data_IF_568493322609
#
_entry.id   IF_568493322609
#
_cell.length_a   1.000
_cell.length_b   1.000
_cell.length_c   1.000
_cell.angle_alpha   90.00
_cell.angle_beta   90.00
_cell.angle_gamma   90.00
#
_symmetry.space_group_name_H-M   'P 1'
#
loop_
_entity.id
_entity.type
_entity.pdbx_description
1 polymer ?
#
# COMPACT_ATOMS: atom_id res chain seq x y z
N UNK A 1 -9.02 -0.53 13.14
CA UNK A 1 -9.36 -0.34 11.69
C UNK A 1 -7.91 -0.54 10.72
N UNK A 2 -7.13 -1.14 10.03
CA UNK A 2 -6.30 -1.03 9.18
C UNK A 2 -6.67 -0.75 8.08
N UNK A 3 -5.80 0.02 6.99
CA UNK A 3 -6.09 0.27 5.56
C UNK A 3 -5.49 -0.90 4.71
N UNK A 4 -6.48 -1.20 3.68
CA UNK A 4 -6.15 -2.22 3.24
C UNK A 4 -4.97 -1.24 1.97
N UNK A 5 -4.13 -2.22 0.82
CA UNK A 5 -3.10 -1.64 0.00
C UNK A 5 -3.54 -3.54 -0.98
N UNK A 6 -3.70 -2.63 -2.54
CA UNK A 6 -3.28 -3.45 -3.19
C UNK A 6 -2.15 -3.55 -4.02
N UNK A 7 -1.32 -4.59 -4.16
CA UNK A 7 -0.28 -4.49 -5.05
C UNK A 7 -0.18 -4.68 -6.13
N UNK A 8 -0.10 -3.72 -7.09
CA UNK A 8 0.20 -3.20 -8.37
C UNK A 8 1.16 -3.65 -9.21
N UNK A 9 1.96 -3.59 -9.01
CA UNK A 9 3.61 -4.03 -9.11
C UNK A 9 4.66 -4.52 -8.31
N UNK A 10 5.50 -5.63 -8.65
CA UNK A 10 6.81 -5.74 -7.73
C UNK A 10 7.64 -5.75 -9.18
N UNK A 11 8.77 -5.23 -8.28
CA UNK A 11 10.15 -5.15 -9.22
C UNK A 11 11.16 -5.37 -7.70
N UNK A 12 11.58 -6.76 -8.67
CA UNK A 12 12.57 -8.10 -7.69
C UNK A 12 13.62 -6.73 -7.97
N UNK A 13 14.21 -6.30 -8.50
CA UNK A 13 15.53 -5.96 -9.03
C UNK A 13 15.70 -4.68 -7.96
N UNK A 14 15.29 -3.81 -8.21
CA UNK A 14 14.69 -2.43 -7.27
C UNK A 14 14.12 -2.94 -6.28
N UNK A 15 13.91 -3.79 -5.33
CA UNK A 15 13.75 -4.27 -4.06
C UNK A 15 12.02 -3.62 -4.02
N UNK A 16 11.01 -3.09 -4.93
CA UNK A 16 10.14 -2.35 -4.88
C UNK A 16 8.79 -2.73 -4.87
N UNK A 17 7.61 -2.36 -3.97
CA UNK A 17 6.56 -2.91 -4.49
C UNK A 17 5.74 -1.40 -4.86
N UNK A 18 4.55 -1.57 -5.77
CA UNK A 18 3.91 -0.43 -6.27
C UNK A 18 2.91 -0.63 -5.26
N UNK A 19 1.91 -0.31 -4.63
CA UNK A 19 0.82 0.04 -3.76
C UNK A 19 0.17 1.08 -3.70
N UNK A 20 -1.11 0.86 -3.78
CA UNK A 20 -2.12 1.31 -3.92
C UNK A 20 -3.60 0.88 -2.76
N UNK A 21 -4.00 1.69 -2.33
CA UNK A 21 -4.71 1.87 -1.22
C UNK A 21 -5.92 1.77 -1.63
N UNK A 22 -6.73 0.69 -1.20
CA UNK A 22 -8.25 -0.04 -1.60
C UNK A 22 -9.68 0.92 -1.87
N UNK A 23 -9.26 1.73 -0.66
CA UNK A 23 -10.35 2.56 -0.39
C UNK A 23 -10.79 4.19 -1.54
N UNK A 24 -9.16 3.80 -2.47
CA UNK A 24 -9.66 4.84 -3.32
C UNK A 24 -9.52 4.41 -4.93
N UNK A 25 -9.94 3.54 -4.82
CA UNK A 25 -9.39 2.71 -6.45
C UNK A 25 -10.68 2.84 -6.51
N UNK A 26 -12.10 3.45 -6.45
CA UNK A 26 -13.37 3.98 -6.83
C UNK A 26 -13.21 5.32 -6.66
N UNK A 27 -12.15 6.02 -6.42
CA UNK A 27 -12.37 7.51 -6.20
C UNK A 27 -12.46 8.01 -5.49
N UNK A 28 -12.53 9.38 -4.53
CA UNK A 28 -12.21 9.96 -3.54
C UNK A 28 -13.31 10.13 -2.70
N UNK A 29 -14.37 9.54 -3.01
CA UNK A 29 -15.96 9.79 -2.05
C UNK A 29 -15.73 9.14 -1.27
N UNK A 30 -15.45 7.60 -1.29
CA UNK A 30 -15.84 6.22 -0.24
C UNK A 30 -13.99 6.00 0.74
N UNK A 31 -13.83 7.20 0.99
CA UNK A 31 -12.38 6.45 1.69
C UNK A 31 -12.74 5.91 2.81
N UNK A 32 -11.98 4.86 3.66
CA UNK A 32 -12.01 4.51 5.07
C UNK A 32 -11.28 5.53 5.55
N UNK A 33 -12.00 6.33 6.42
CA UNK A 33 -11.42 7.28 7.37
C UNK A 33 -10.03 6.55 8.64
N UNK A 34 -8.94 7.21 7.87
CA UNK A 34 -7.53 6.65 8.86
C UNK A 34 -6.72 7.26 8.63
N UNK A 35 -5.40 7.97 8.86
CA UNK A 35 -4.30 7.86 8.68
C UNK A 35 -3.77 6.30 9.06
N UNK A 36 -2.90 6.02 7.91
CA UNK A 36 -2.01 4.86 8.21
C UNK A 36 -0.43 5.13 7.88
N UNK A 37 0.55 4.96 8.96
CA UNK A 37 1.57 5.05 8.67
C UNK A 37 2.04 3.34 7.91
N UNK A 38 2.47 3.17 6.93
CA UNK A 38 3.12 1.88 6.98
C UNK A 38 4.04 1.17 7.92
N UNK A 39 4.29 0.11 8.38
CA UNK A 39 4.89 -0.39 8.70
C UNK A 39 6.25 -0.60 8.64
N UNK A 40 6.88 0.12 9.31
CA UNK A 40 8.49 0.60 9.17
C UNK A 40 9.49 -0.40 9.38
N UNK A 41 9.14 -1.94 9.64
CA UNK A 41 9.63 -3.20 10.46
C UNK A 41 9.89 -3.64 9.14
N UNK A 42 9.13 -3.18 7.58
CA UNK A 42 8.72 -3.99 6.63
C UNK A 42 9.23 -3.30 5.52
N UNK A 43 8.10 -1.87 5.41
CA UNK A 43 8.62 -1.26 4.55
C UNK A 43 10.04 0.08 5.03
N UNK A 44 9.66 0.80 3.91
CA UNK A 44 10.81 1.90 3.73
C UNK A 44 9.92 2.62 2.88
N UNK A 45 9.79 4.19 2.35
CA UNK A 45 8.93 5.27 2.01
C UNK A 45 10.08 5.07 0.60
N UNK A 46 9.62 4.67 -0.69
CA UNK A 46 10.74 5.20 -1.49
C UNK A 46 10.75 6.85 -1.99
N UNK A 47 11.84 7.68 -2.42
CA UNK A 47 12.11 9.03 -1.98
C UNK A 47 11.09 9.51 -3.38
N UNK A 48 10.37 8.69 -4.41
CA UNK A 48 9.82 9.38 -6.03
C UNK A 48 8.28 9.47 -5.34
N UNK A 49 7.62 9.62 -4.52
CA UNK A 49 6.49 10.03 -3.73
C UNK A 49 6.58 10.91 -2.55
N UNK A 50 5.30 10.89 -2.20
CA UNK A 50 5.24 11.73 -1.05
C UNK A 50 3.62 12.16 -0.52
N UNK A 51 3.30 13.04 0.32
CA UNK A 51 1.89 13.02 1.45
C UNK A 51 1.51 14.05 0.80
N UNK A 52 -0.20 13.86 0.87
CA UNK A 52 -0.82 14.78 0.62
C UNK A 52 -2.22 14.81 1.58
N UNK A 53 -2.66 15.81 1.91
CA UNK A 53 -3.78 15.95 2.70
C UNK A 53 -5.43 16.09 1.52
N UNK A 54 -6.41 15.03 2.33
CA UNK A 54 -7.06 15.31 1.91
C UNK A 54 -8.26 15.17 2.62
N UNK A 55 -8.81 16.39 2.56
CA UNK A 55 -9.97 17.11 3.68
C UNK A 55 -11.08 16.74 3.07
N UNK A 56 -11.68 16.40 3.85
CA UNK A 56 -13.87 15.92 3.78
C UNK A 56 -14.66 16.68 4.58
N UNK A 57 -16.05 17.07 3.65
CA UNK A 57 -16.84 18.04 4.66
C UNK A 57 -16.97 18.94 4.90
N UNK A 58 -16.21 19.89 4.26
CA UNK A 58 -15.58 21.32 4.45
C UNK A 58 -16.71 22.51 4.30
N UNK A 59 -16.95 23.49 4.65
CA UNK A 59 -17.79 24.54 4.55
C UNK A 59 -17.42 25.47 3.47
N UNK A 60 -18.82 25.95 2.82
CA UNK A 60 -18.68 26.57 1.54
C UNK A 60 -18.17 27.49 1.73
N UNK A 61 -17.25 28.36 2.38
CA UNK A 61 -16.98 29.63 2.70
C UNK A 61 -15.60 30.04 1.85
N UNK A 62 -14.97 29.03 1.17
CA UNK A 62 -13.82 29.03 0.20
C UNK A 62 -14.53 29.24 -0.83
N UNK A 63 -13.58 30.48 -1.22
CA UNK A 63 -13.70 31.24 -2.51
C UNK A 63 -12.97 30.20 -3.67
N UNK A 64 -13.23 30.48 -5.01
CA UNK A 64 -13.20 29.99 -6.44
C UNK A 64 -11.82 29.49 -6.88
N UNK A 65 -10.31 28.98 -5.61
CA UNK A 65 -9.04 29.34 -5.76
C UNK A 65 -8.43 28.25 -5.82
N UNK A 66 -9.46 26.99 -5.78
CA UNK A 66 -8.55 25.59 -4.99
C UNK A 66 -9.23 24.65 -6.35
N UNK A 67 -8.95 24.63 -7.64
CA UNK A 67 -9.19 23.73 -8.26
C UNK A 67 -9.11 22.39 -7.99
N UNK A 68 -8.21 21.59 -6.96
CA UNK A 68 -7.98 20.48 -6.68
C UNK A 68 -9.70 20.24 -5.41
N UNK A 69 -10.20 20.96 -5.16
CA UNK A 69 -11.80 20.79 -4.88
C UNK A 69 -12.68 19.42 -5.41
N UNK A 70 -13.19 18.89 -4.89
CA UNK A 70 -14.48 17.69 -5.33
C UNK A 70 -15.63 17.72 -4.00
N UNK A 71 -16.23 17.08 -4.90
CA UNK A 71 -17.64 17.07 -4.16
C UNK A 71 -18.62 15.44 -3.97
N UNK A 72 -18.83 15.11 -3.03
CA UNK A 72 -19.04 14.12 -2.85
C UNK A 72 -20.39 13.74 -1.73
N UNK A 73 -21.57 13.16 -2.53
CA UNK A 73 -22.75 13.42 -2.59
C UNK A 73 -23.44 13.26 -0.78
N UNK A 74 -22.36 12.18 -0.36
CA UNK A 74 -22.75 11.60 1.32
C UNK A 74 -21.58 12.55 2.10
N UNK A 75 -20.59 12.59 1.79
CA UNK A 75 -19.42 13.63 2.46
C UNK A 75 -19.51 14.84 2.18
N UNK A 76 -19.98 15.46 1.37
CA UNK A 76 -20.42 16.95 0.68
C UNK A 76 -18.84 17.48 0.11
N UNK A 77 -18.35 18.42 0.12
CA UNK A 77 -17.02 19.52 -0.36
C UNK A 77 -16.00 19.09 -0.13
N UNK A 78 -15.16 18.36 -0.64
CA UNK A 78 -13.88 17.64 -0.41
C UNK A 78 -12.57 19.04 -0.99
N UNK A 79 -11.67 19.05 -0.27
CA UNK A 79 -10.08 19.87 -0.87
C UNK A 79 -9.06 19.03 -0.54
N UNK A 80 -8.13 19.41 -1.89
CA UNK A 80 -6.92 18.45 -1.45
C UNK A 80 -5.72 19.32 -1.26
N UNK A 81 -4.37 19.01 -0.83
CA UNK A 81 -3.47 19.87 -0.57
C UNK A 81 -2.13 19.11 -0.37
N UNK A 82 -1.39 19.81 -0.95
CA UNK A 82 0.31 19.12 -0.43
C UNK A 82 0.65 18.42 0.93
N UNK A 83 1.20 17.58 1.26
CA UNK A 83 1.21 17.39 2.82
C UNK A 83 2.27 17.68 3.50
N UNK A 84 3.24 18.59 2.64
CA UNK A 84 4.31 19.44 3.40
C UNK A 84 3.91 20.91 3.14
N UNK A 85 2.66 21.49 3.06
CA UNK A 85 2.53 23.13 3.22
C UNK A 85 1.96 23.43 4.84
N UNK A 86 2.63 24.45 4.89
CA UNK A 86 2.19 24.57 6.19
C UNK A 86 0.86 25.39 6.01
N UNK A 87 -0.04 24.84 4.92
CA UNK A 87 -1.43 25.27 5.49
C UNK A 87 -1.97 25.01 6.76
N UNK A 88 -1.70 25.79 7.65
CA UNK A 88 -2.63 25.47 9.12
C UNK A 88 -4.09 26.09 8.44
N UNK A 89 -4.72 24.67 8.81
CA UNK A 89 -6.41 24.90 8.32
C UNK A 89 -6.98 26.26 9.25
N UNK A 90 -6.37 26.41 10.23
CA UNK A 90 -6.63 27.46 11.04
C UNK A 90 -6.01 28.72 10.51
N UNK A 91 -5.59 29.18 9.41
CA UNK A 91 -4.64 30.39 8.42
C UNK A 91 -6.02 30.48 7.38
N UNK A 92 -6.92 29.68 6.74
CA UNK A 92 -7.34 29.66 5.89
C UNK A 92 -8.58 30.73 5.89
N UNK A 93 -8.25 31.96 6.65
CA UNK A 93 -9.79 32.89 7.12
C UNK A 93 -10.83 31.79 8.66
N UNK A 94 -10.77 33.00 9.72
CA UNK A 94 -11.84 32.48 10.51
C UNK A 94 -13.19 31.94 9.66
N UNK A 95 -13.21 30.68 9.10
CA UNK A 95 -14.26 29.89 8.68
C UNK A 95 -14.19 28.40 8.08
N UNK A 96 -13.01 27.98 7.62
CA UNK A 96 -13.03 26.92 6.63
C UNK A 96 -12.95 25.85 8.14
N UNK A 97 -13.88 25.29 8.18
CA UNK A 97 -14.68 23.75 8.96
C UNK A 97 -14.44 22.32 8.28
N UNK A 98 -13.58 21.35 8.29
CA UNK A 98 -13.85 20.53 7.53
C UNK A 98 -13.85 19.16 8.48
N UNK A 99 -14.82 18.41 8.30
CA UNK A 99 -15.03 17.23 9.32
C UNK A 99 -14.39 16.21 9.41
N UNK A 100 -13.54 15.79 8.63
CA UNK A 100 -12.44 14.62 8.20
C UNK A 100 -11.03 15.22 7.55
N UNK A 101 -10.05 14.24 8.02
CA UNK A 101 -8.78 14.68 7.43
C UNK A 101 -8.15 13.09 6.80
N UNK A 102 -7.52 12.94 5.60
CA UNK A 102 -6.78 11.78 5.28
C UNK A 102 -5.68 12.09 4.76
N UNK A 103 -4.46 11.42 5.31
CA UNK A 103 -3.10 11.69 4.88
C UNK A 103 -2.87 10.46 3.90
N UNK A 104 -2.83 11.05 2.65
CA UNK A 104 -2.44 9.79 1.42
C UNK A 104 -1.12 10.09 0.71
N UNK A 105 -0.84 9.05 0.00
CA UNK A 105 0.86 9.25 -0.56
C UNK A 105 0.26 9.35 -2.07
N UNK A 106 1.20 10.00 -2.69
CA UNK A 106 1.09 9.74 -4.57
C UNK A 106 2.37 9.88 -4.98
N UNK A 107 2.48 9.85 -6.19
CA UNK A 107 3.86 9.73 -6.73
C UNK A 107 4.51 11.48 -7.58
N UNK A 108 5.22 11.36 -7.30
CA UNK A 108 5.84 13.16 -8.02
C UNK A 108 5.66 13.09 -9.37
N UNK A 109 4.97 13.54 -10.00
CA UNK A 109 5.10 14.98 -9.65
C UNK A 109 3.94 15.57 -8.70
N UNK A 110 2.98 14.35 -9.13
CA UNK A 110 1.50 14.73 -8.40
C UNK A 110 1.68 15.59 -7.35
N UNK A 111 2.23 15.11 -6.30
CA UNK A 111 2.59 15.74 -4.68
C UNK A 111 2.51 17.17 -4.50
N UNK A 112 3.60 17.65 -5.84
CA UNK A 112 4.08 18.68 -5.81
C UNK A 112 2.68 19.80 -6.14
N UNK A 113 1.96 19.50 -7.32
CA UNK A 113 0.72 20.57 -7.82
C UNK A 113 -0.35 20.12 -6.86
N UNK A 114 -0.78 19.42 -6.08
CA UNK A 114 -1.71 19.12 -5.04
C UNK A 114 -2.56 20.36 -4.89
N UNK A 115 -3.86 20.40 -5.07
CA UNK A 115 -4.46 21.52 -4.60
C UNK A 115 -4.60 22.57 -5.87
N UNK A 116 -3.96 22.73 -6.88
CA UNK A 116 -3.71 23.40 -7.96
C UNK A 116 -4.28 22.44 -9.26
N UNK A 117 -3.84 21.23 -9.19
CA UNK A 117 -4.56 19.89 -10.26
C UNK A 117 -5.89 20.13 -9.82
N UNK A 118 -6.38 19.04 -11.01
CA UNK A 118 -7.58 18.37 -11.13
C UNK A 118 -8.18 17.20 -10.21
N UNK A 119 -8.59 17.31 -9.09
CA UNK A 119 -9.45 16.13 -8.35
C UNK A 119 -9.03 14.94 -9.08
N UNK A 120 -9.09 14.68 -10.26
CA UNK A 120 -9.34 13.45 -11.33
C UNK A 120 -7.84 12.87 -11.63
N UNK A 121 -6.95 14.13 -11.59
CA UNK A 121 -5.73 13.80 -11.46
C UNK A 121 -5.06 13.11 -10.41
N UNK A 122 -5.50 13.45 -9.29
CA UNK A 122 -5.23 12.97 -7.77
C UNK A 122 -5.89 11.63 -7.78
N UNK A 123 -6.84 11.35 -8.33
CA UNK A 123 -7.29 10.24 -8.52
C UNK A 123 -6.95 8.99 -8.97
N UNK A 124 -6.47 9.53 -10.21
CA UNK A 124 -5.78 8.36 -11.20
C UNK A 124 -4.39 7.82 -10.50
N UNK A 125 -3.44 9.27 -9.51
CA UNK A 125 -2.35 8.95 -8.98
C UNK A 125 -2.33 7.89 -7.91
N UNK A 126 -4.07 8.03 -7.19
CA UNK A 126 -3.83 7.60 -5.63
C UNK A 126 -4.59 5.61 -6.16
N UNK A 127 -5.38 5.87 -7.55
CA UNK A 127 -5.14 4.35 -8.45
C UNK A 127 -3.57 3.54 -8.45
N UNK A 128 -3.26 4.62 -9.05
CA UNK A 128 -1.89 4.19 -9.61
C UNK A 128 -0.97 3.70 -8.74
N UNK A 129 -1.31 4.75 -7.44
CA UNK A 129 -0.35 3.73 -6.45
C UNK A 129 1.00 4.38 -6.32
N UNK A 130 1.82 4.51 -5.35
CA UNK A 130 3.19 5.15 -5.05
C UNK A 130 4.44 3.53 -4.73
N UNK A 131 5.43 4.00 -4.98
CA UNK A 131 6.64 2.92 -4.38
C UNK A 131 6.68 2.67 -3.28
N UNK A 132 7.33 1.37 -2.93
CA UNK A 132 7.37 1.86 -1.66
C UNK A 132 8.59 0.28 -1.72
N UNK A 133 9.70 1.07 -0.96
CA UNK A 133 10.52 -0.84 -0.45
C UNK A 133 10.45 -1.85 0.49
N UNK A 134 10.59 -3.37 0.12
CA UNK A 134 10.27 -4.37 0.82
C UNK A 134 11.33 -5.07 1.48
N UNK A 135 11.44 -4.99 2.92
CA UNK A 135 12.19 -5.30 3.87
C UNK A 135 12.67 -7.02 3.96
N UNK A 136 12.96 -7.31 2.71
CA UNK A 136 13.41 -9.02 3.16
C UNK A 136 15.07 -9.17 3.04
N UNK A 137 15.15 -10.26 3.87
CA UNK A 137 16.29 -10.90 3.31
C UNK A 137 16.85 -11.50 1.89
N UNK A 138 16.96 -10.76 1.40
CA UNK A 138 17.65 -11.56 -0.20
C UNK A 138 18.01 -12.48 -0.06
N UNK A 139 19.41 -12.61 1.12
CA UNK A 139 20.32 -13.75 0.41
C UNK A 139 19.48 -14.91 0.63
N UNK A 140 18.39 -14.90 2.36
CA UNK A 140 17.74 -15.86 2.28
C UNK A 140 16.54 -16.43 1.53
N UNK A 141 16.29 -15.52 0.72
CA UNK A 141 15.45 -15.49 -0.35
C UNK A 141 15.68 -16.35 -1.71
N UNK A 142 17.20 -16.02 -1.59
CA UNK A 142 17.91 -16.82 -3.32
C UNK A 142 18.18 -17.96 -2.92
N UNK A 143 18.84 -18.37 -1.39
CA UNK A 143 18.66 -19.80 -0.57
C UNK A 143 17.72 -20.57 -0.98
N UNK A 144 16.67 -20.30 -0.30
CA UNK A 144 15.67 -20.77 -0.74
C UNK A 144 14.70 -21.09 -2.26
N UNK A 145 14.99 -20.01 -2.74
CA UNK A 145 15.07 -20.38 -4.12
C UNK A 145 16.02 -21.48 -5.15
N UNK A 146 17.32 -21.38 -4.46
CA UNK A 146 17.99 -22.61 -5.12
C UNK A 146 17.72 -24.03 -4.65
N UNK A 147 16.98 -24.50 -3.28
CA UNK A 147 16.77 -24.82 -3.06
C UNK A 147 15.15 -25.86 -3.06
N UNK A 148 14.44 -25.17 -3.92
CA UNK A 148 13.26 -25.37 -4.85
C UNK A 148 12.21 -24.94 -3.91
N UNK A 149 12.51 -24.22 -2.64
CA UNK A 149 11.61 -23.42 -1.79
C UNK A 149 10.93 -22.21 -2.78
N UNK A 150 9.97 -21.70 -1.75
CA UNK A 150 8.99 -20.26 -2.52
C UNK A 150 9.44 -19.64 -1.14
N UNK A 151 10.53 -17.89 -0.95
CA UNK A 151 10.94 -17.65 -0.31
C UNK A 151 9.18 -16.68 0.22
N UNK A 152 8.88 -16.37 1.53
CA UNK A 152 8.14 -15.32 1.74
C UNK A 152 8.34 -15.21 3.20
N UNK A 153 7.47 -13.99 4.04
CA UNK A 153 7.96 -13.17 5.09
C UNK A 153 6.94 -14.19 6.32
N UNK A 154 7.57 -14.30 7.12
CA UNK A 154 6.72 -14.64 8.43
C UNK A 154 6.22 -14.06 9.74
N UNK A 155 5.02 -13.07 9.95
CA UNK A 155 5.26 -12.01 10.63
C UNK A 155 5.00 -12.18 12.05
N UNK A 156 4.66 -13.84 12.52
CA UNK A 156 5.15 -14.13 14.00
C UNK A 156 6.69 -14.29 14.26
N UNK A 157 7.69 -14.44 13.30
CA UNK A 157 8.76 -14.71 13.61
C UNK A 157 9.51 -13.33 12.94
N UNK A 158 8.76 -12.71 12.35
CA UNK A 158 9.77 -10.77 12.09
C UNK A 158 10.54 -11.00 11.02
N UNK A 159 10.70 -12.78 10.32
CA UNK A 159 11.57 -12.94 9.46
C UNK A 159 11.44 -13.37 8.25
N UNK A 160 12.10 -13.40 7.27
CA UNK A 160 12.45 -14.33 5.90
C UNK A 160 12.53 -15.71 6.23
N UNK A 161 11.38 -16.64 5.50
CA UNK A 161 11.28 -18.07 5.57
C UNK A 161 10.87 -18.50 4.63
N UNK A 162 11.34 -19.43 4.16
CA UNK A 162 11.19 -20.38 2.77
C UNK A 162 10.23 -21.68 3.08
N UNK A 163 9.07 -21.55 2.16
CA UNK A 163 8.09 -22.58 2.04
C UNK A 163 8.51 -23.37 1.22
N UNK A 164 8.32 -24.76 1.84
CA UNK A 164 8.82 -25.65 1.11
C UNK A 164 7.09 -26.89 0.84
N UNK A 165 7.64 -27.90 -0.38
CA UNK A 165 6.10 -28.23 -0.60
C UNK A 165 5.54 -29.92 0.37
N UNK A 166 6.96 -29.92 0.74
CA UNK A 166 6.61 -31.11 1.91
C UNK A 166 6.73 -30.43 3.66
N UNK A 167 7.65 -29.45 3.51
CA UNK A 167 7.70 -28.67 4.68
C UNK A 167 7.24 -27.67 4.78
N UNK A 168 6.23 -27.01 6.05
CA UNK A 168 5.63 -26.03 5.79
C UNK A 168 6.17 -25.55 7.51
N UNK A 169 7.27 -25.76 7.93
CA UNK A 169 7.84 -25.72 9.64
C UNK A 169 8.19 -23.92 9.64
N UNK A 170 7.79 -23.14 10.15
CA UNK A 170 8.25 -21.63 10.03
C UNK A 170 9.99 -21.13 10.02
N UNK A 171 10.18 -20.30 9.98
CA UNK A 171 11.50 -20.16 9.59
C UNK A 171 12.69 -20.71 9.10
N UNK A 172 11.94 -22.03 8.07
CA UNK A 172 13.08 -22.48 6.94
C UNK A 172 13.84 -21.52 6.33
N UNK A 173 15.27 -21.91 6.06
CA UNK A 173 15.93 -20.71 5.27
C UNK A 173 16.23 -21.66 3.90
N UNK A 174 16.12 -22.79 4.00
CA UNK A 174 16.34 -23.57 2.86
C UNK A 174 15.16 -24.56 2.39
N UNK A 175 14.86 -25.11 1.71
CA UNK A 175 14.34 -26.93 1.64
C UNK A 175 15.21 -27.75 1.90
N UNK A 176 14.65 -28.99 2.45
CA UNK A 176 16.05 -30.20 2.77
C UNK A 176 15.78 -30.94 1.88
N UNK A 177 17.03 -31.21 0.85
CA UNK A 177 17.43 -31.61 0.40
C UNK A 177 17.04 -33.43 0.02
N UNK A 178 15.25 -33.13 -0.60
CA UNK A 178 14.79 -34.70 -0.67
C UNK A 178 15.71 -36.06 -1.38
N UNK A 179 16.02 -36.94 -0.38
CA UNK A 179 16.42 -38.08 -1.09
C UNK A 179 15.45 -38.70 -2.54
N UNK A 180 15.99 -38.52 -3.57
CA UNK A 180 15.49 -39.14 -4.77
C UNK A 180 13.82 -39.86 -4.78
N UNK A 181 12.97 -38.70 -5.78
CA UNK A 181 11.96 -39.14 -6.68
C UNK A 181 11.14 -38.23 -7.24
N UNK A 182 11.20 -38.03 -8.06
CA UNK A 182 10.14 -37.35 -9.12
C UNK A 182 10.44 -36.11 -9.16
N UNK A 183 10.72 -35.22 -10.59
CA UNK A 183 10.58 -34.01 -10.96
C UNK A 183 8.58 -33.77 -10.60
N UNK A 184 8.74 -32.91 -9.47
CA UNK A 184 7.23 -32.30 -9.84
C UNK A 184 7.26 -30.71 -9.02
N UNK A 185 7.53 -30.05 -9.96
CA UNK A 185 7.64 -28.62 -9.39
C UNK A 185 6.43 -28.04 -8.93
N UNK A 186 6.70 -27.64 -7.80
CA UNK A 186 5.78 -27.30 -6.45
C UNK A 186 4.86 -26.51 -7.46
N UNK A 187 3.38 -27.16 -7.12
CA UNK A 187 2.00 -26.29 -7.67
C UNK A 187 2.23 -25.73 -5.76
N UNK A 188 1.05 -24.57 -6.19
CA UNK A 188 0.59 -24.20 -4.60
C UNK A 188 -0.68 -24.70 -4.43
N UNK A 189 -1.32 -25.54 -3.32
CA UNK A 189 -2.22 -26.27 -3.16
C UNK A 189 -3.42 -25.50 -3.29
N UNK A 190 -4.30 -26.51 -4.14
CA UNK A 190 -5.60 -25.31 -4.55
C UNK A 190 -6.35 -25.58 -3.57
N UNK A 191 -7.20 -24.10 -3.07
CA UNK A 191 -8.35 -23.42 -2.14
C UNK A 191 -9.24 -24.52 -1.76
N UNK A 192 -9.13 -24.87 -0.45
CA UNK A 192 -10.44 -25.01 0.46
C UNK A 192 -10.30 -24.72 1.76
N UNK A 193 -9.25 -24.53 1.95
CA UNK A 193 -8.91 -24.36 3.44
C UNK A 193 -9.08 -22.22 3.99
N UNK A 194 -10.11 -22.29 4.93
CA UNK A 194 -10.16 -20.54 5.38
C UNK A 194 -8.57 -20.41 6.09
N UNK A 195 -8.13 -19.51 5.20
CA UNK A 195 -6.27 -18.70 5.60
C UNK A 195 -6.58 -17.32 5.45
N UNK A 196 -6.52 -16.42 6.41
CA UNK A 196 -6.65 -15.17 6.40
C UNK A 196 -6.01 -13.99 6.00
N UNK A 197 -4.37 -14.63 6.16
CA UNK A 197 -3.33 -13.94 6.51
C UNK A 197 -1.63 -14.24 5.95
N UNK A 198 -2.00 -14.65 4.89
CA UNK A 198 -0.28 -15.25 3.78
C UNK A 198 -0.02 -14.10 2.65
N UNK A 199 1.09 -14.05 2.69
CA UNK A 199 1.76 -13.46 1.23
C UNK A 199 2.61 -14.53 0.52
N UNK A 200 2.19 -14.75 -0.65
CA UNK A 200 3.33 -15.90 -1.11
C UNK A 200 3.68 -14.68 -2.51
N UNK A 201 5.39 -14.71 -2.59
CA UNK A 201 5.60 -13.98 -3.89
C UNK A 201 5.90 -15.35 -5.06
N UNK A 202 4.59 -15.51 -5.39
CA UNK A 202 4.06 -15.70 -6.60
C UNK A 202 2.97 -15.08 -7.39
N UNK A 203 3.48 -14.83 -8.56
CA UNK A 203 2.64 -14.07 -9.60
C UNK A 203 1.09 -14.73 -9.70
N UNK A 204 0.23 -13.69 -9.15
CA UNK A 204 -1.05 -14.20 -9.54
C UNK A 204 -1.94 -13.41 -8.08
N UNK A 205 -2.44 -12.44 -7.83
CA UNK A 205 -3.78 -11.70 -7.10
C UNK A 205 -3.22 -11.37 -5.75
N UNK A 206 -2.71 -10.31 -4.92
CA UNK A 206 -2.80 -10.18 -3.65
C UNK A 206 -2.94 -8.90 -3.16
N UNK A 207 -4.27 -8.70 -2.52
CA UNK A 207 -4.42 -7.73 -1.41
C UNK A 207 -3.68 -7.94 -0.21
N UNK A 208 -2.83 -6.35 -0.03
CA UNK A 208 -2.67 -6.02 1.23
C UNK A 208 -3.33 -6.06 2.27
N UNK A 209 -3.56 -7.12 3.21
CA UNK A 209 -4.33 -6.78 4.69
C UNK A 209 -3.46 -6.35 5.73
N UNK A 210 -3.19 -5.26 5.73
CA UNK A 210 -2.18 -4.52 7.06
C UNK A 210 -3.33 -4.91 8.31
N UNK A 211 -3.49 -5.85 8.99
CA UNK A 211 -4.16 -5.43 10.12
C UNK A 211 -3.56 -5.56 11.63
N UNK A 212 -3.02 -4.55 11.65
CA UNK A 212 -2.95 -4.20 13.40
C UNK A 212 -3.59 -4.80 14.07
#
# INVERSE_FOLDING_TARGET
MGVKYQVEKIDQESKTLKIARVDYLNGLCSPQFGNTVLDTELFDYAPASGDITILYGCSSQMNSMISGGFNCSSSGRGIIVPGNSSWNISNIGDGLVCRSRVIARVPDPVRSYAGIVNSTMIEEALREGYPVEYKVDFNACEECKKSNGVCGYDWNLNQTTCYCGNDQSPGLKACPATSQSGDTLGTPPNSTGTFANWFYIKVYYFLIFIAI
#
